data_IF_001439226073
#
_entry.id   IF_001439226073
#
_cell.length_a   1.000
_cell.length_b   1.000
_cell.length_c   1.000
_cell.angle_alpha   90.00
_cell.angle_beta   90.00
_cell.angle_gamma   90.00
#
_symmetry.space_group_name_H-M   'P 1'
#
loop_
_entity.id
_entity.type
_entity.pdbx_description
1 polymer ?
#
# COMPACT_ATOMS: atom_id res chain seq x y z
N UNK A 1 18.03 5.97 -20.08
CA UNK A 1 17.53 7.07 -19.32
C UNK A 1 16.60 6.97 -18.55
N UNK A 2 15.61 5.49 -18.58
CA UNK A 2 14.39 5.47 -17.80
C UNK A 2 14.82 4.42 -16.59
N UNK A 3 15.74 3.90 -16.91
CA UNK A 3 16.31 2.35 -15.77
C UNK A 3 16.74 3.47 -14.96
N UNK A 4 17.96 4.35 -15.50
CA UNK A 4 18.99 5.01 -14.29
C UNK A 4 18.13 5.98 -13.49
N UNK A 5 17.20 6.52 -13.94
CA UNK A 5 16.01 7.18 -13.38
C UNK A 5 15.16 6.25 -12.27
N UNK A 6 14.79 5.28 -12.55
CA UNK A 6 14.22 4.24 -11.78
C UNK A 6 15.22 3.85 -10.54
N UNK A 7 16.45 3.56 -10.93
CA UNK A 7 17.41 3.01 -9.58
C UNK A 7 17.78 4.68 -8.73
N UNK A 8 17.58 5.38 -9.35
CA UNK A 8 17.89 7.31 -8.53
C UNK A 8 16.81 7.16 -7.39
N UNK A 9 15.04 6.79 -8.17
CA UNK A 9 14.11 6.64 -7.19
C UNK A 9 14.54 5.73 -5.91
N UNK A 10 14.73 4.20 -6.30
CA UNK A 10 15.16 3.43 -5.48
C UNK A 10 16.13 3.79 -4.44
N UNK A 11 17.16 4.19 -4.92
CA UNK A 11 18.62 4.82 -4.27
C UNK A 11 18.19 4.95 -2.38
N UNK A 12 17.22 6.35 -2.78
CA UNK A 12 16.98 6.74 -1.38
C UNK A 12 16.64 5.85 -0.35
N UNK A 13 15.23 4.65 -0.69
CA UNK A 13 14.73 4.17 -0.12
C UNK A 13 16.06 2.70 0.67
N UNK A 14 16.70 2.17 -0.12
CA UNK A 14 17.66 1.34 0.40
C UNK A 14 18.39 1.94 1.37
N UNK A 15 18.55 3.30 1.01
CA UNK A 15 19.55 3.87 2.05
C UNK A 15 18.87 4.46 3.71
N UNK A 16 17.66 4.39 3.66
CA UNK A 16 16.86 4.71 4.85
C UNK A 16 16.85 3.68 5.40
N UNK A 17 16.73 1.95 4.64
CA UNK A 17 16.49 1.01 5.24
C UNK A 17 18.03 0.23 6.24
N UNK A 18 18.96 0.91 4.98
CA UNK A 18 20.08 0.69 5.60
C UNK A 18 20.81 1.21 6.86
N UNK A 19 20.47 2.27 6.78
CA UNK A 19 20.20 3.31 8.03
C UNK A 19 19.84 2.66 9.24
N UNK A 20 18.28 2.48 9.11
CA UNK A 20 17.83 2.21 9.76
C UNK A 20 18.09 0.50 10.76
N UNK A 21 18.94 -0.12 9.60
CA UNK A 21 19.53 -1.60 9.97
C UNK A 21 20.67 -1.42 10.98
N UNK A 22 21.40 -0.29 10.49
CA UNK A 22 22.72 -0.04 11.04
C UNK A 22 22.90 0.28 12.29
N UNK A 23 21.87 1.60 12.58
CA UNK A 23 21.81 1.88 14.11
C UNK A 23 21.21 1.48 14.79
N UNK A 24 20.14 0.36 14.47
CA UNK A 24 20.22 -1.41 15.55
C UNK A 24 21.11 -1.87 16.11
N UNK A 25 21.89 -2.59 15.15
CA UNK A 25 22.65 -3.06 15.14
C UNK A 25 24.15 -2.28 15.83
N UNK A 26 24.33 -1.05 15.86
CA UNK A 26 25.11 -0.32 16.53
C UNK A 26 24.30 0.03 18.11
N UNK A 27 23.31 -0.12 18.32
CA UNK A 27 22.38 -0.38 20.14
C UNK A 27 21.94 0.84 19.83
N UNK A 28 21.67 1.90 18.88
CA UNK A 28 21.52 3.64 19.17
C UNK A 28 19.47 3.07 19.87
N UNK A 29 19.21 2.54 19.54
CA UNK A 29 17.63 2.16 19.67
C UNK A 29 17.63 0.68 20.88
N UNK A 30 16.29 1.43 21.81
CA UNK A 30 15.67 0.35 22.89
C UNK A 30 14.86 -0.60 22.05
N UNK A 31 14.78 -1.41 23.02
CA UNK A 31 13.90 -2.99 22.46
C UNK A 31 12.27 -2.31 22.02
N UNK A 32 11.92 -1.33 22.90
CA UNK A 32 10.55 -0.67 22.50
C UNK A 32 10.80 0.12 21.53
N UNK A 33 11.63 0.37 20.71
CA UNK A 33 11.80 1.72 19.90
C UNK A 33 10.52 1.49 18.47
N UNK A 34 10.89 0.28 18.07
CA UNK A 34 10.40 -0.50 16.89
C UNK A 34 8.86 -0.28 17.40
N UNK A 35 8.58 -0.83 18.56
CA UNK A 35 7.04 -0.57 18.28
C UNK A 35 6.27 0.75 18.85
N UNK A 36 6.93 1.67 19.12
CA UNK A 36 6.53 2.95 19.40
C UNK A 36 6.73 3.53 18.22
N UNK A 37 7.82 3.52 17.44
CA UNK A 37 7.70 3.92 16.04
C UNK A 37 6.22 3.46 15.50
N UNK A 38 6.34 1.96 15.49
CA UNK A 38 5.02 1.65 14.85
C UNK A 38 3.95 1.83 14.94
N UNK A 39 3.58 2.75 16.19
CA UNK A 39 2.39 3.32 16.72
C UNK A 39 2.32 4.57 16.29
N UNK A 40 3.16 5.49 15.91
CA UNK A 40 3.23 7.07 15.38
C UNK A 40 2.98 6.67 14.16
N UNK A 41 3.43 6.13 13.26
CA UNK A 41 3.25 5.53 11.65
C UNK A 41 1.68 5.18 11.96
N UNK A 42 1.43 4.18 12.54
CA UNK A 42 0.17 3.95 12.22
C UNK A 42 -0.97 4.73 12.94
N UNK A 43 -0.88 5.41 14.00
CA UNK A 43 -2.04 6.56 14.80
C UNK A 43 -1.96 7.51 14.40
N UNK A 44 -0.81 8.23 13.74
CA UNK A 44 -0.62 9.79 13.50
C UNK A 44 -0.84 9.94 12.74
N UNK A 45 1.19 9.58 12.05
CA UNK A 45 1.73 9.72 10.67
C UNK A 45 0.58 9.53 9.36
N UNK A 46 0.17 8.12 9.58
CA UNK A 46 -0.22 7.43 8.72
C UNK A 46 -2.08 8.45 8.04
N UNK A 47 -2.36 8.25 9.51
CA UNK A 47 -3.86 9.28 9.03
C UNK A 47 -3.59 10.41 8.47
N UNK A 48 -2.40 11.23 9.34
CA UNK A 48 -2.44 12.65 8.44
C UNK A 48 -2.20 12.35 7.42
N UNK A 49 -1.36 11.85 6.75
CA UNK A 49 -0.59 11.56 5.60
C UNK A 49 -1.54 10.97 4.34
N UNK A 50 -2.85 10.19 4.98
CA UNK A 50 -3.98 9.49 4.35
C UNK A 50 -4.48 11.03 3.98
N UNK A 51 -5.41 12.17 5.28
CA UNK A 51 -6.00 13.22 5.16
C UNK A 51 -5.42 14.06 3.99
N UNK A 52 -4.24 14.22 4.08
CA UNK A 52 -3.40 15.43 3.34
C UNK A 52 -3.28 15.23 1.64
N UNK A 53 -3.36 13.75 1.62
CA UNK A 53 -3.23 13.52 0.17
C UNK A 53 -4.92 13.27 -0.44
N UNK A 54 -5.56 13.06 0.31
CA UNK A 54 -6.97 12.77 -0.44
C UNK A 54 -7.63 14.53 -0.80
N UNK A 55 -7.14 15.25 -0.13
CA UNK A 55 -7.63 16.34 -0.38
C UNK A 55 -6.49 17.42 -1.04
N UNK A 56 -5.06 17.06 -1.14
CA UNK A 56 -4.38 17.59 -2.50
C UNK A 56 -4.88 16.90 -3.34
N UNK A 57 -4.77 15.71 -3.78
CA UNK A 57 -5.21 14.87 -4.78
C UNK A 57 -6.54 14.62 -5.48
N UNK A 58 -7.09 14.43 -4.77
CA UNK A 58 -8.48 14.41 -5.33
C UNK A 58 -9.31 15.83 -4.95
N UNK A 59 -10.53 15.61 -5.81
CA UNK A 59 -11.20 17.30 -6.40
C UNK A 59 -12.29 16.45 -7.13
N UNK A 60 -13.69 16.80 -7.03
CA UNK A 60 -14.59 16.24 -7.46
C UNK A 60 -14.83 15.84 -9.02
N UNK A 61 -14.21 17.59 -9.98
CA UNK A 61 -13.88 16.76 -11.11
C UNK A 61 -13.27 15.53 -11.58
N UNK A 62 -11.98 15.58 -10.74
CA UNK A 62 -11.38 14.31 -11.19
C UNK A 62 -11.85 13.13 -10.82
N UNK A 63 -12.75 13.01 -9.78
CA UNK A 63 -13.78 11.98 -9.22
C UNK A 63 -14.64 11.53 -10.53
N UNK A 64 -15.51 12.72 -11.04
CA UNK A 64 -16.79 12.51 -12.16
C UNK A 64 -15.80 11.83 -13.42
N UNK A 65 -14.46 12.79 -13.42
CA UNK A 65 -13.93 11.99 -14.77
C UNK A 65 -13.51 10.46 -14.59
N UNK A 66 -13.12 10.08 -13.84
CA UNK A 66 -12.53 9.16 -13.64
C UNK A 66 -12.88 7.70 -12.95
N UNK A 67 -14.48 8.08 -12.20
CA UNK A 67 -15.46 7.11 -11.81
C UNK A 67 -15.68 5.67 -12.27
N UNK A 68 -15.66 5.86 -14.19
CA UNK A 68 -16.29 4.85 -14.52
C UNK A 68 -14.96 3.67 -14.75
N UNK A 69 -13.63 4.43 -14.48
CA UNK A 69 -12.50 3.90 -14.53
C UNK A 69 -11.99 2.93 -13.72
N UNK A 70 -12.74 3.23 -12.30
CA UNK A 70 -12.76 2.94 -10.81
C UNK A 70 -12.72 1.26 -10.93
N UNK A 71 -13.83 1.08 -11.86
CA UNK A 71 -14.28 -0.30 -12.30
C UNK A 71 -13.08 -1.64 -12.52
N UNK A 72 -12.31 -0.82 -13.30
CA UNK A 72 -10.32 -1.83 -13.53
C UNK A 72 -10.05 -1.94 -12.36
N UNK A 73 -9.62 -1.06 -12.00
CA UNK A 73 -9.07 -1.33 -10.46
C UNK A 73 -9.60 -2.27 -9.84
N UNK A 74 -10.69 -1.61 -9.41
CA UNK A 74 -11.37 -2.93 -8.01
C UNK A 74 -11.27 -4.20 -8.81
N UNK A 75 -11.90 -4.05 -9.92
CA UNK A 75 -11.97 -5.83 -10.33
C UNK A 75 -10.53 -6.48 -10.35
N UNK A 76 -9.78 -5.87 -10.79
CA UNK A 76 -8.00 -6.63 -10.16
C UNK A 76 -8.01 -6.47 -8.95
N UNK A 77 -8.66 -6.02 -8.24
CA UNK A 77 -8.48 -6.17 -6.77
C UNK A 77 -9.05 -7.63 -6.37
N UNK A 78 -10.28 -7.50 -6.80
CA UNK A 78 -11.02 -8.35 -6.75
C UNK A 78 -10.91 -10.01 -6.58
N UNK A 79 -10.21 -10.07 -8.31
CA UNK A 79 -9.51 -10.76 -8.94
C UNK A 79 -8.38 -11.55 -8.52
N UNK A 80 -7.73 -10.35 -8.18
CA UNK A 80 -6.26 -11.27 -6.71
C UNK A 80 -6.24 -11.39 -5.77
N UNK A 81 -7.88 -10.79 -5.01
CA UNK A 81 -8.73 -11.96 -3.71
C UNK A 81 -8.62 -13.06 -3.99
N UNK A 82 -9.38 -13.52 -5.18
CA UNK A 82 -10.24 -14.95 -5.22
C UNK A 82 -8.76 -15.90 -5.54
N UNK A 83 -8.00 -15.60 -6.52
CA UNK A 83 -6.80 -16.09 -6.87
C UNK A 83 -5.79 -16.16 -5.69
N UNK A 84 -5.58 -15.32 -4.86
CA UNK A 84 -5.03 -15.72 -3.44
C UNK A 84 -6.09 -16.71 -2.55
N UNK A 85 -7.02 -16.60 -2.74
CA UNK A 85 -7.91 -17.32 -2.17
C UNK A 85 -7.70 -18.93 -2.58
N UNK A 86 -7.36 -19.00 -4.00
CA UNK A 86 -7.07 -20.20 -4.58
C UNK A 86 -6.01 -21.25 -4.89
N UNK A 87 -5.06 -20.05 -4.55
CA UNK A 87 -3.76 -20.51 -4.21
C UNK A 87 -3.66 -20.63 -2.97
N UNK A 88 -4.01 -19.81 -1.50
CA UNK A 88 -3.80 -20.66 -0.36
C UNK A 88 -4.55 -21.97 -0.26
N UNK A 89 -5.65 -22.45 -0.77
CA UNK A 89 -6.32 -23.90 -0.61
C UNK A 89 -5.41 -24.80 -1.22
N UNK A 90 -4.65 -24.29 -2.27
CA UNK A 90 -4.57 -25.46 -3.48
C UNK A 90 -2.84 -25.58 -2.36
N UNK A 91 -2.35 -24.95 -2.06
CA UNK A 91 -0.80 -25.04 -1.29
C UNK A 91 -1.32 -25.48 0.15
N UNK A 92 -2.30 -25.48 0.35
CA UNK A 92 -2.60 -25.78 2.19
C UNK A 92 -1.88 -24.66 3.01
N UNK A 93 -1.86 -23.30 2.43
CA UNK A 93 -1.28 -22.62 3.32
C UNK A 93 -1.31 -22.20 4.67
N UNK A 94 -0.42 -23.10 5.40
CA UNK A 94 -0.04 -22.53 7.03
C UNK A 94 -1.08 -21.08 7.54
N UNK A 95 -1.74 -21.63 8.79
CA UNK A 95 -2.44 -20.36 9.37
C UNK A 95 -0.98 -19.55 9.70
N UNK A 96 -1.62 -18.21 10.30
CA UNK A 96 -0.64 -17.15 10.20
C UNK A 96 0.31 -16.60 9.38
N UNK A 97 -0.11 -16.66 7.91
CA UNK A 97 0.70 -16.49 6.86
C UNK A 97 -0.40 -16.57 5.73
N UNK A 98 -1.66 -16.42 6.03
CA UNK A 98 -2.86 -16.26 5.09
C UNK A 98 -2.88 -14.71 4.75
N UNK A 99 -3.20 -14.26 5.49
CA UNK A 99 -3.55 -12.54 5.70
C UNK A 99 -2.23 -11.94 5.14
N UNK A 100 -1.24 -12.41 5.46
CA UNK A 100 0.04 -11.59 4.81
C UNK A 100 0.27 -11.90 3.82
N UNK A 101 0.13 -12.96 3.14
CA UNK A 101 -0.22 -13.81 1.60
C UNK A 101 -0.89 -12.87 0.80
N UNK A 102 -2.39 -12.10 1.32
CA UNK A 102 -3.23 -12.03 0.84
C UNK A 102 -2.92 -10.17 0.76
N UNK A 103 -2.61 -9.78 1.64
CA UNK A 103 -2.02 -8.47 1.28
C UNK A 103 -0.79 -8.11 0.50
N UNK A 104 0.34 -9.71 0.39
CA UNK A 104 1.15 -9.35 -0.58
C UNK A 104 0.71 -9.52 -1.61
N UNK A 105 0.07 -10.40 -2.33
CA UNK A 105 -0.78 -10.49 -3.71
C UNK A 105 -1.67 -9.22 -4.68
N UNK A 106 -2.27 -8.78 -3.44
CA UNK A 106 -3.68 -8.08 -3.31
C UNK A 106 -2.97 -6.12 -3.54
N UNK A 107 -2.26 -6.00 -2.49
CA UNK A 107 -2.45 -4.87 -1.83
C UNK A 107 -0.49 -3.66 -2.50
N UNK A 108 -0.73 -3.13 -3.08
CA UNK A 108 0.61 -2.92 -3.60
C UNK A 108 1.07 -1.17 -2.77
N UNK A 109 2.24 -1.09 -2.23
CA UNK A 109 2.70 0.04 -1.75
C UNK A 109 2.67 1.21 -2.69
N UNK A 110 1.42 1.96 -2.90
CA UNK A 110 0.88 3.18 -3.58
C UNK A 110 1.58 4.42 -3.40
N UNK A 111 2.00 4.67 -1.91
CA UNK A 111 2.19 5.80 -1.77
C UNK A 111 4.09 5.64 -1.61
N UNK A 112 4.24 5.28 -0.87
CA UNK A 112 6.19 5.39 -0.90
C UNK A 112 6.79 4.59 -1.68
N UNK A 113 6.76 3.67 -2.51
CA UNK A 113 6.90 3.47 -3.96
C UNK A 113 6.22 3.91 -4.91
N UNK A 114 4.91 3.50 -5.05
CA UNK A 114 4.26 3.76 -6.64
C UNK A 114 4.16 5.24 -7.00
N UNK A 115 4.06 5.98 -6.03
CA UNK A 115 3.76 7.38 -6.23
C UNK A 115 5.39 7.90 -6.91
N UNK A 116 6.18 7.90 -5.93
CA UNK A 116 7.68 8.51 -6.39
C UNK A 116 8.44 7.57 -7.77
N UNK A 117 8.16 6.72 -7.97
CA UNK A 117 7.98 6.12 -9.35
C UNK A 117 7.56 6.10 -10.42
N UNK A 118 5.94 6.66 -10.07
CA UNK A 118 4.73 7.08 -11.35
C UNK A 118 5.37 8.87 -11.59
N UNK A 119 5.73 9.54 -10.68
CA UNK A 119 6.12 10.73 -10.59
C UNK A 119 7.61 10.80 -11.29
N UNK A 120 8.59 10.15 -11.09
CA UNK A 120 9.49 9.93 -11.78
C UNK A 120 9.60 9.26 -13.26
N UNK A 121 8.46 8.58 -13.57
CA UNK A 121 8.54 8.16 -14.92
C UNK A 121 7.65 8.81 -16.00
N UNK A 122 6.75 9.28 -15.74
CA UNK A 122 5.41 10.19 -15.97
C UNK A 122 4.74 11.20 -15.75
N UNK A 123 5.67 11.78 -14.37
CA UNK A 123 5.40 13.52 -14.34
C UNK A 123 3.89 13.35 -13.78
N UNK A 124 3.67 14.71 -13.18
CA UNK A 124 2.51 15.28 -13.20
C UNK A 124 1.27 14.70 -13.81
N UNK A 125 1.26 14.25 -14.77
CA UNK A 125 0.04 14.12 -15.59
C UNK A 125 -0.24 12.96 -15.65
N UNK A 126 0.06 11.87 -14.76
CA UNK A 126 -0.54 10.77 -14.75
C UNK A 126 -1.10 11.12 -13.01
N UNK A 127 -0.91 11.78 -12.57
CA UNK A 127 -1.22 11.81 -11.25
C UNK A 127 -2.97 11.50 -11.08
N UNK A 128 -3.68 12.37 -12.17
CA UNK A 128 -5.37 11.27 -12.11
C UNK A 128 -5.46 10.09 -12.33
N UNK A 129 -4.61 8.89 -12.84
CA UNK A 129 -4.65 7.47 -12.86
C UNK A 129 -4.08 7.04 -11.92
N UNK A 130 -2.65 7.59 -11.24
CA UNK A 130 -2.23 6.96 -10.02
C UNK A 130 -2.83 7.22 -8.91
N UNK A 131 -4.06 8.03 -8.70
CA UNK A 131 -5.05 8.66 -7.82
C UNK A 131 -6.33 7.37 -7.91
N UNK A 132 -6.65 7.11 -8.74
CA UNK A 132 -7.54 6.00 -9.08
C UNK A 132 -6.84 4.42 -8.27
N UNK A 133 -6.07 4.06 -8.63
CA UNK A 133 -5.26 2.71 -8.18
C UNK A 133 -5.20 3.18 -6.48
N UNK A 134 -4.63 4.37 -6.28
CA UNK A 134 -4.18 4.64 -4.82
C UNK A 134 -5.83 4.65 -4.04
N UNK A 135 -6.70 4.95 -4.49
CA UNK A 135 -8.06 5.12 -3.80
C UNK A 135 -8.37 3.79 -3.77
N UNK A 136 -8.81 2.79 -4.49
CA UNK A 136 -9.06 1.30 -4.46
C UNK A 136 -8.17 0.57 -4.16
N UNK A 137 -6.92 0.82 -4.20
CA UNK A 137 -5.72 -0.10 -3.27
C UNK A 137 -5.72 0.40 -1.63
N UNK A 138 -6.27 1.37 -1.23
CA UNK A 138 -6.46 2.53 0.24
C UNK A 138 -7.95 1.59 0.37
N UNK A 139 -8.71 1.27 -0.09
CA UNK A 139 -10.08 0.90 0.20
C UNK A 139 -9.96 -0.81 0.31
N UNK A 140 -9.11 -1.40 -0.22
CA UNK A 140 -8.95 -2.50 -0.01
C UNK A 140 -7.93 -3.19 1.05
N UNK A 141 -7.19 -2.12 1.36
CA UNK A 141 -6.18 -2.55 2.70
C UNK A 141 -7.29 -1.94 3.91
N UNK A 142 -6.97 -1.11 3.72
CA UNK A 142 -8.25 -0.77 4.81
C UNK A 142 -9.15 -1.48 5.33
N UNK A 143 -9.81 -2.39 4.47
CA UNK A 143 -11.23 -3.16 4.58
C UNK A 143 -10.86 -4.20 4.83
N UNK A 144 -10.74 -5.16 3.35
CA UNK A 144 -10.53 -6.57 2.85
C UNK A 144 -8.77 -7.20 3.67
N UNK A 145 -7.99 -6.12 3.32
CA UNK A 145 -6.55 -6.05 3.74
C UNK A 145 -6.28 -6.11 5.18
N UNK A 146 -7.02 -5.57 6.05
CA UNK A 146 -6.59 -5.65 7.52
C UNK A 146 -7.42 -6.28 8.09
N UNK A 147 -8.76 -6.52 7.43
CA UNK A 147 -9.71 -7.77 8.04
C UNK A 147 -9.11 -9.22 7.82
N UNK A 148 -8.69 -9.58 6.79
CA UNK A 148 -7.98 -11.50 6.78
C UNK A 148 -6.44 -11.39 7.35
N UNK A 149 -5.95 -9.85 7.89
CA UNK A 149 -4.48 -10.12 8.16
C UNK A 149 -4.90 -10.07 9.88
N UNK A 150 -6.15 -9.32 9.90
CA UNK A 150 -6.39 -9.37 11.43
C UNK A 150 -7.04 -10.66 12.36
N UNK A 151 -7.47 -11.36 11.18
CA UNK A 151 -7.99 -12.73 11.46
C UNK A 151 -7.78 -13.78 11.51
N UNK A 152 -6.54 -13.38 10.71
CA UNK A 152 -5.33 -14.57 10.84
C UNK A 152 -4.78 -15.13 12.31
N UNK A 153 -4.81 -16.15 12.54
CA UNK A 153 -3.76 -16.34 14.23
C UNK A 153 -2.34 -16.22 13.60
N UNK A 154 -1.79 -15.58 14.68
CA UNK A 154 -0.93 -15.40 14.85
C UNK A 154 -0.23 -17.16 15.83
N UNK A 155 0.64 -17.49 15.29
CA UNK A 155 1.48 -18.79 15.96
C UNK A 155 1.22 -19.03 17.37
N UNK A 156 1.38 -17.67 18.17
CA UNK A 156 2.16 -17.85 19.47
C UNK A 156 0.77 -17.00 20.38
N UNK A 157 -0.16 -16.71 19.92
CA UNK A 157 -1.24 -16.11 20.67
C UNK A 157 -2.05 -17.02 20.95
N UNK A 158 -2.68 -17.39 22.56
CA UNK A 158 -3.39 -17.89 23.56
C UNK A 158 -4.31 -18.00 23.01
N UNK A 159 -5.14 -16.75 22.50
CA UNK A 159 -6.35 -16.24 22.69
C UNK A 159 -6.82 -16.15 21.32
N UNK A 160 -6.24 -16.73 20.22
CA UNK A 160 -6.69 -16.73 19.14
C UNK A 160 -7.69 -17.57 18.72
N UNK A 161 -9.41 -16.93 19.41
CA UNK A 161 -9.96 -16.98 18.03
C UNK A 161 -10.34 -16.29 16.99
N UNK A 162 -9.97 -16.07 16.06
CA UNK A 162 -10.12 -15.89 14.79
C UNK A 162 -11.50 -15.22 14.44
N UNK A 163 -11.95 -14.36 14.89
CA UNK A 163 -13.36 -13.71 14.64
C UNK A 163 -13.16 -12.95 14.04
N UNK A 164 -14.45 -12.54 13.04
CA UNK A 164 -14.76 -11.04 12.10
C UNK A 164 -15.23 -10.10 13.38
N UNK A 165 -14.27 -9.02 13.49
CA UNK A 165 -14.53 -8.23 14.49
C UNK A 165 -14.77 -6.85 13.42
N UNK A 166 -16.03 -6.32 13.15
CA UNK A 166 -15.79 -4.86 12.95
C UNK A 166 -15.53 -3.51 13.47
N UNK A 167 -14.84 -3.70 14.86
CA UNK A 167 -14.31 -2.63 15.44
C UNK A 167 -12.87 -2.93 15.61
N UNK A 168 -12.34 -3.77 14.64
CA UNK A 168 -11.05 -3.93 14.24
C UNK A 168 -10.87 -3.26 12.69
N UNK A 169 -12.29 -3.09 12.27
CA UNK A 169 -11.99 -1.98 10.99
C UNK A 169 -11.59 -0.70 11.19
N UNK A 170 -12.59 -0.08 12.35
CA UNK A 170 -12.18 0.95 12.72
C UNK A 170 -10.98 1.43 12.97
N UNK A 171 -9.62 1.35 12.52
CA UNK A 171 -8.56 1.59 12.42
C UNK A 171 -8.29 3.41 12.12
N UNK A 172 -7.51 4.28 12.90
CA UNK A 172 -7.42 5.36 12.82
C UNK A 172 -6.70 5.78 10.81
N UNK A 173 -5.90 4.91 10.24
CA UNK A 173 -5.57 5.45 8.80
C UNK A 173 -7.30 5.23 8.04
N UNK A 174 -8.26 4.38 8.46
CA UNK A 174 -9.35 4.16 7.68
C UNK A 174 -9.78 5.22 8.34
N UNK A 175 -10.22 5.88 9.46
CA UNK A 175 -10.97 6.59 9.81
C UNK A 175 -10.68 7.94 9.06
N UNK A 176 -9.32 8.19 9.55
CA UNK A 176 -8.67 9.31 8.63
C UNK A 176 -9.02 9.57 7.11
N UNK A 177 -9.35 7.91 6.40
CA UNK A 177 -9.48 8.32 4.83
C UNK A 177 -11.08 8.38 4.63
N UNK A 178 -12.30 8.21 5.69
CA UNK A 178 -13.70 8.27 5.40
C UNK A 178 -13.75 9.99 6.15
N UNK A 179 -13.49 10.53 7.19
CA UNK A 179 -13.08 11.77 7.51
C UNK A 179 -12.90 12.51 5.83
N UNK A 180 -11.77 12.41 5.48
CA UNK A 180 -11.19 12.75 4.36
C UNK A 180 -11.98 13.05 3.14
N UNK A 181 -12.69 11.68 3.17
CA UNK A 181 -12.95 11.95 1.63
C UNK A 181 -14.69 12.37 2.27
N UNK A 182 -15.13 12.78 3.37
CA UNK A 182 -16.69 13.41 3.54
C UNK A 182 -16.51 14.26 3.61
N UNK A 183 -15.06 15.05 3.95
CA UNK A 183 -14.39 16.98 3.42
C UNK A 183 -14.82 16.96 2.04
N UNK A 184 -14.20 16.18 1.68
CA UNK A 184 -13.81 16.67 0.30
C UNK A 184 -15.19 16.47 -0.81
N UNK A 185 -16.21 15.32 -0.42
CA UNK A 185 -17.52 15.48 -0.63
C UNK A 185 -18.73 16.82 -0.60
N UNK A 186 -18.54 17.27 0.78
CA UNK A 186 -19.22 17.96 1.85
C UNK A 186 -18.94 19.65 0.69
N UNK A 187 -17.49 19.49 0.28
CA UNK A 187 -16.84 20.76 -0.41
C UNK A 187 -16.23 22.34 0.07
N UNK A 188 -16.29 21.42 1.69
CA UNK A 188 -15.58 22.36 2.92
C UNK A 188 -14.13 22.80 2.85
N UNK A 189 -13.56 23.86 2.80
CA UNK A 189 -12.27 24.09 2.29
C UNK A 189 -11.84 24.57 3.93
N UNK A 190 -11.03 23.30 3.59
CA UNK A 190 -9.73 23.09 5.06
C UNK A 190 -9.05 24.42 5.30
N UNK A 191 -8.94 24.87 6.44
CA UNK A 191 -8.18 25.75 6.54
C UNK A 191 -6.76 25.73 6.55
N UNK A 192 -5.79 26.32 6.16
CA UNK A 192 -4.30 26.39 6.25
C UNK A 192 -3.89 25.47 7.19
N UNK A 193 -3.60 25.91 8.42
CA UNK A 193 -3.47 25.55 9.49
C UNK A 193 -3.29 24.11 9.68
N UNK A 194 -4.54 23.14 9.44
CA UNK A 194 -4.70 22.00 9.54
C UNK A 194 -4.37 20.74 8.19
N UNK A 195 -3.80 21.69 7.52
CA UNK A 195 -4.16 21.42 5.62
C UNK A 195 -2.02 20.86 6.20
N UNK A 196 -1.28 22.48 6.78
CA UNK A 196 -0.03 22.21 6.90
C UNK A 196 0.25 21.39 7.96
N UNK A 197 0.03 21.25 8.72
CA UNK A 197 0.15 20.51 9.91
C UNK A 197 -0.19 18.48 9.24
N UNK A 198 -1.09 18.62 8.77
CA UNK A 198 -1.42 16.92 8.18
C UNK A 198 -0.19 16.63 7.08
N UNK A 199 -0.16 17.89 6.53
CA UNK A 199 1.45 17.48 5.48
C UNK A 199 2.42 17.09 6.52
N UNK A 200 3.08 18.40 7.38
CA UNK A 200 4.22 18.13 7.81
C UNK A 200 4.03 16.57 9.18
N UNK A 201 3.00 15.94 9.52
CA UNK A 201 2.88 15.23 10.14
C UNK A 201 2.89 13.50 9.27
N UNK A 202 2.27 13.87 7.94
CA UNK A 202 2.04 12.98 7.22
C UNK A 202 3.48 12.43 6.55
N UNK A 203 4.28 13.52 5.96
CA UNK A 203 5.60 14.04 5.55
C UNK A 203 6.76 12.67 6.25
N UNK A 204 6.60 12.67 7.55
CA UNK A 204 7.11 11.65 8.05
C UNK A 204 6.99 10.18 8.20
N UNK A 205 6.28 9.66 7.63
CA UNK A 205 5.30 8.39 6.96
C UNK A 205 6.72 7.87 6.30
N UNK A 206 6.95 8.35 5.05
CA UNK A 206 8.37 7.75 4.69
C UNK A 206 9.47 7.03 5.13
N UNK A 207 10.07 8.20 5.50
CA UNK A 207 11.30 8.13 5.92
C UNK A 207 11.51 7.51 7.69
N UNK A 208 9.88 7.05 8.51
CA UNK A 208 10.24 6.44 9.83
C UNK A 208 9.82 5.06 9.25
N UNK A 209 9.04 4.75 8.60
CA UNK A 209 8.95 3.53 8.01
C UNK A 209 9.53 2.53 7.10
N UNK A 210 10.47 3.37 6.22
CA UNK A 210 11.76 3.04 5.74
C UNK A 210 13.43 2.35 6.93
N UNK A 211 12.90 3.60 8.02
CA UNK A 211 14.36 2.92 8.95
C UNK A 211 13.51 1.64 10.43
N UNK A 212 12.06 1.97 10.20
CA UNK A 212 11.32 1.04 10.86
C UNK A 212 11.80 -0.44 10.33
N UNK A 213 11.86 -0.38 8.91
CA UNK A 213 12.41 -2.28 7.91
C UNK A 213 13.59 -1.78 8.51
N UNK A 214 13.93 -1.34 8.10
CA UNK A 214 15.39 -1.90 8.47
C UNK A 214 15.57 -1.97 10.06
N UNK A 215 15.08 -1.50 10.68
CA UNK A 215 15.26 -1.72 12.50
C UNK A 215 14.72 -3.29 13.06
N UNK A 216 13.50 -3.69 11.95
CA UNK A 216 12.46 -5.21 12.25
C UNK A 216 14.07 -5.83 11.22
N UNK A 217 14.70 -5.48 10.01
CA UNK A 217 15.28 -6.57 9.25
C UNK A 217 16.86 -6.86 10.29
N UNK A 218 16.77 -5.90 11.25
CA UNK A 218 18.15 -6.21 11.98
C UNK A 218 18.03 -7.28 13.21
N UNK A 219 16.44 -6.98 14.03
CA UNK A 219 16.32 -7.72 14.78
C UNK A 219 15.82 -9.44 14.54
N UNK A 220 15.44 -9.23 13.23
CA UNK A 220 15.11 -10.58 12.53
C UNK A 220 16.66 -11.40 12.08
N UNK A 221 17.14 -10.64 12.00
CA UNK A 221 18.53 -10.84 11.12
C UNK A 221 18.22 -11.43 9.92
N UNK A 222 19.60 -11.27 8.95
CA UNK A 222 19.39 -11.58 7.79
C UNK A 222 18.98 -12.51 6.96
N UNK A 223 18.99 -13.70 8.03
CA UNK A 223 18.63 -15.22 7.79
C UNK A 223 17.53 -15.47 7.87
N UNK A 224 16.49 -14.57 8.39
CA UNK A 224 15.05 -14.62 8.43
C UNK A 224 14.94 -14.35 7.36
N UNK A 225 15.35 -14.20 5.84
CA UNK A 225 14.51 -13.91 4.57
C UNK A 225 15.00 -15.51 4.27
N UNK A 226 13.84 -15.80 4.40
CA UNK A 226 13.30 -17.03 3.51
C UNK A 226 13.19 -16.80 2.09
N UNK A 227 12.74 -17.85 1.13
CA UNK A 227 12.67 -18.17 -0.23
C UNK A 227 11.85 -19.56 -0.16
N UNK A 228 11.28 -19.53 0.66
CA UNK A 228 10.04 -20.63 1.07
C UNK A 228 9.14 -20.65 -0.55
N UNK A 229 8.04 -21.53 -0.31
CA UNK A 229 7.08 -21.84 -1.20
C UNK A 229 6.11 -20.44 -1.31
N UNK A 230 5.70 -20.37 0.48
CA UNK A 230 4.52 -19.32 0.33
C UNK A 230 5.23 -17.55 -0.25
N UNK A 231 6.68 -17.29 0.02
CA UNK A 231 7.60 -16.06 -0.45
C UNK A 231 7.33 -16.35 -1.83
N UNK A 232 7.78 -17.39 -2.63
CA UNK A 232 8.19 -17.19 -3.72
C UNK A 232 6.38 -17.06 -4.96
N UNK A 233 5.52 -17.73 -3.89
CA UNK A 233 4.00 -17.71 -4.71
C UNK A 233 3.81 -16.23 -4.67
N UNK A 234 3.79 -15.54 -3.32
CA UNK A 234 3.65 -14.41 -3.05
C UNK A 234 4.43 -13.01 -4.06
N UNK A 235 5.92 -13.69 -4.20
CA UNK A 235 6.48 -12.67 -5.03
C UNK A 235 5.96 -12.53 -6.46
N UNK A 236 5.39 -13.68 -7.25
CA UNK A 236 5.33 -14.29 -7.86
C UNK A 236 3.78 -13.54 -8.53
N UNK A 237 3.21 -13.63 -7.42
CA UNK A 237 1.46 -12.79 -7.34
C UNK A 237 1.38 -11.43 -7.41
N UNK A 238 2.44 -10.79 -6.65
CA UNK A 238 2.91 -9.54 -6.89
C UNK A 238 3.05 -8.54 -8.23
N UNK A 239 4.36 -9.21 -8.46
CA UNK A 239 5.14 -8.66 -9.56
C UNK A 239 4.70 -9.35 -10.80
N UNK A 240 4.08 -10.36 -10.76
CA UNK A 240 3.77 -11.03 -12.58
C UNK A 240 2.22 -11.11 -12.29
N UNK A 241 1.85 -11.94 -11.91
CA UNK A 241 0.21 -11.96 -11.71
C UNK A 241 -0.85 -10.57 -11.46
N UNK A 242 -0.53 -9.74 -10.21
CA UNK A 242 -0.91 -8.61 -11.00
C UNK A 242 -0.76 -7.47 -11.86
N UNK A 243 0.30 -7.78 -12.84
CA UNK A 243 0.78 -6.90 -13.71
C UNK A 243 -0.10 -7.60 -14.77
N UNK A 244 -0.21 -9.19 -15.14
CA UNK A 244 -0.50 -9.70 -15.85
C UNK A 244 -2.23 -9.45 -16.34
N UNK A 245 -3.11 -9.55 -14.71
CA UNK A 245 -4.01 -9.39 -14.47
C UNK A 245 -4.64 -8.25 -14.93
N UNK A 246 -3.73 -6.78 -14.77
CA UNK A 246 -4.09 -5.33 -14.82
C UNK A 246 -3.60 -5.49 -16.22
N UNK A 247 -2.79 -5.66 -17.08
CA UNK A 247 -2.69 -5.28 -18.47
C UNK A 247 -4.05 -6.04 -19.49
N UNK A 248 -4.35 -7.56 -19.01
CA UNK A 248 -5.33 -8.29 -19.40
C UNK A 248 -6.50 -7.30 -19.28
N UNK A 249 -7.11 -6.87 -18.35
CA UNK A 249 -8.54 -5.94 -17.93
C UNK A 249 -8.38 -4.62 -18.74
N UNK A 250 -7.40 -4.12 -18.88
CA UNK A 250 -7.02 -3.25 -19.94
C UNK A 250 -7.04 -3.14 -21.21
N UNK A 251 -6.49 -4.59 -21.81
CA UNK A 251 -6.80 -5.10 -23.65
C UNK A 251 -8.54 -5.26 -23.48
N UNK A 252 -9.31 -5.57 -22.42
CA UNK A 252 -10.29 -6.02 -22.26
C UNK A 252 -11.62 -4.28 -22.60
N UNK A 253 -11.14 -3.83 -21.48
CA UNK A 253 -11.56 -2.56 -21.58
C UNK A 253 -10.94 -1.37 -22.76
N UNK A 254 -9.94 -1.43 -23.37
CA UNK A 254 -10.10 -0.65 -24.75
C UNK A 254 -10.67 -1.19 -25.68
N UNK A 255 -11.27 -2.27 -25.56
CA UNK A 255 -12.57 -2.85 -26.55
C UNK A 255 -14.10 -1.65 -26.81
N UNK A 256 -14.15 -1.66 -25.39
CA UNK A 256 -14.97 -0.73 -25.37
C UNK A 256 -14.77 0.99 -24.49
N UNK A 257 -13.79 1.43 -24.34
CA UNK A 257 -13.41 2.44 -23.98
C UNK A 257 -12.22 2.80 -24.13
N UNK A 258 -12.02 4.10 -24.84
CA UNK A 258 -10.60 4.77 -25.24
C UNK A 258 -9.89 4.74 -24.02
N UNK A 259 -8.88 4.07 -23.94
CA UNK A 259 -7.51 4.34 -22.79
C UNK A 259 -6.69 5.40 -23.45
N UNK A 260 -6.25 6.24 -22.65
CA UNK A 260 -4.68 6.79 -22.55
C UNK A 260 -3.64 5.79 -22.49
N UNK A 261 -3.24 6.34 -23.34
CA UNK A 261 -1.21 5.51 -22.81
C UNK A 261 -1.18 5.54 -21.91
N UNK A 262 -1.07 6.43 -20.90
CA UNK A 262 -0.59 7.14 -19.99
C UNK A 262 -1.01 6.56 -18.61
N UNK A 263 -2.50 6.70 -18.52
CA UNK A 263 -3.49 5.35 -17.96
C UNK A 263 -3.07 4.56 -18.01
N UNK A 264 -2.45 3.67 -19.07
CA UNK A 264 -2.21 1.86 -19.44
C UNK A 264 -1.22 1.97 -18.11
N UNK A 265 -0.28 2.64 -19.14
CA UNK A 265 0.97 2.58 -18.27
C UNK A 265 0.68 2.81 -16.68
N UNK A 266 0.36 4.24 -16.04
CA UNK A 266 0.50 4.13 -14.58
C UNK A 266 -0.41 2.93 -14.37
N UNK A 267 -1.63 2.15 -14.61
CA UNK A 267 -2.07 1.34 -13.61
C UNK A 267 -1.20 -0.29 -13.88
N UNK A 268 -0.79 -0.26 -15.42
CA UNK A 268 0.47 -1.64 -14.90
C UNK A 268 1.40 -1.38 -14.04
N UNK A 269 2.67 -0.12 -13.69
CA UNK A 269 3.22 0.14 -12.66
C UNK A 269 2.53 -0.21 -11.90
N UNK A 270 1.52 0.70 -11.40
CA UNK A 270 0.75 0.57 -9.81
C UNK A 270 0.47 -0.82 -9.19
N UNK A 271 0.38 -1.74 -10.24
CA UNK A 271 0.00 -2.90 -10.30
C UNK A 271 1.07 -3.77 -9.90
N UNK A 272 2.47 -3.47 -10.59
CA UNK A 272 3.38 -3.73 -10.09
C UNK A 272 4.59 -3.74 -9.34
N UNK A 273 3.79 -2.15 -8.69
CA UNK A 273 4.63 -1.78 -6.91
C UNK A 273 4.40 -2.92 -6.25
N UNK A 274 5.73 -3.24 -5.32
CA UNK A 274 6.05 -3.86 -3.99
C UNK A 274 4.74 -3.69 -3.23
N UNK A 275 5.17 -4.59 -2.42
CA UNK A 275 3.71 -4.93 -0.84
C UNK A 275 4.31 -3.59 -0.24
N UNK A 276 3.05 -3.38 0.28
CA UNK A 276 3.05 -1.99 1.71
C UNK A 276 3.60 -2.73 2.77
#
# INVERSE_FOLDING_TARGET
>A
MIFLKSLGSIFPIIVMIAIGYILKKRHWFHHTFSENVSKLITNVALPCSIFYSVLKYLNMEALKEVSNRLIFTFASVIIGYVAAFLVIKLVKMREGRRGVFYNAVVNANTIFIGLPLNMALFGEAASKYYLMYYITNTVSIWTLGYMLLASDPMENSGDAKGGFNLKKLLSPPLIAFVIAFAVLLSGIKVITPIVETTKYLGSVVTPLALLYIGIVLADAGLHSIRFDLDTNLALLGRFVFSSVVMIVLLKIAGRFVKLDPLEIKTFVIQAAAPVF
#
